data_IF_391899905474
#
_entry.id   IF_391899905474
#
_cell.length_a   1.000
_cell.length_b   1.000
_cell.length_c   1.000
_cell.angle_alpha   90.00
_cell.angle_beta   90.00
_cell.angle_gamma   90.00
#
_symmetry.space_group_name_H-M   'P 1'
#
loop_
_entity.id
_entity.type
_entity.pdbx_description
1 polymer ?
#
# COMPACT_ATOMS: atom_id res chain seq x y z
N UNK A 1 11.98 -44.78 -12.57
CA UNK A 1 12.65 -44.16 -11.89
C UNK A 1 12.67 -42.44 -11.98
N UNK A 2 12.93 -42.05 -13.02
CA UNK A 2 13.24 -40.51 -13.73
C UNK A 2 11.91 -40.12 -14.01
N UNK A 3 10.99 -41.20 -14.72
CA UNK A 3 8.99 -40.91 -14.91
C UNK A 3 8.88 -39.96 -13.44
N UNK A 4 8.75 -40.43 -12.53
CA UNK A 4 7.69 -40.30 -11.04
C UNK A 4 8.44 -38.99 -10.79
N UNK A 5 10.04 -38.86 -10.79
CA UNK A 5 11.09 -37.53 -10.26
C UNK A 5 9.79 -36.13 -11.03
N UNK A 6 9.99 -36.31 -12.58
CA UNK A 6 9.74 -35.61 -13.66
C UNK A 6 8.05 -35.23 -13.08
N UNK A 7 7.49 -36.08 -13.03
CA UNK A 7 5.78 -35.56 -12.65
C UNK A 7 5.98 -34.92 -11.08
N UNK A 8 6.60 -35.40 -10.18
CA UNK A 8 6.45 -34.92 -8.64
C UNK A 8 6.72 -33.15 -8.98
N UNK A 9 8.09 -33.04 -9.79
CA UNK A 9 8.45 -31.53 -10.24
C UNK A 9 7.78 -30.47 -10.66
N UNK A 10 7.27 -31.49 -11.76
CA UNK A 10 6.12 -30.81 -12.56
C UNK A 10 4.72 -30.38 -11.78
N UNK A 11 4.49 -31.24 -10.66
CA UNK A 11 3.14 -31.05 -9.04
C UNK A 11 3.74 -29.71 -8.73
N UNK A 12 4.69 -30.03 -8.00
CA UNK A 12 5.27 -29.00 -7.44
C UNK A 12 5.81 -27.43 -8.02
N UNK A 13 6.02 -27.57 -9.01
CA UNK A 13 5.88 -26.40 -10.47
C UNK A 13 4.73 -25.58 -10.34
N UNK A 14 3.88 -26.35 -10.76
CA UNK A 14 2.70 -26.06 -10.75
C UNK A 14 1.53 -25.53 -9.21
N UNK A 15 2.14 -26.21 -8.08
CA UNK A 15 2.08 -25.65 -6.70
C UNK A 15 2.28 -24.23 -6.34
N UNK A 16 3.62 -23.99 -7.32
CA UNK A 16 4.46 -22.91 -7.04
C UNK A 16 3.90 -21.53 -7.64
N UNK A 17 3.34 -21.95 -8.81
CA UNK A 17 2.35 -20.72 -9.58
C UNK A 17 1.36 -20.30 -8.93
N UNK A 18 0.63 -21.68 -8.30
CA UNK A 18 -0.63 -21.23 -7.55
C UNK A 18 -0.42 -19.91 -6.61
N UNK A 19 0.45 -20.21 -5.16
CA UNK A 19 1.12 -19.33 -4.19
C UNK A 19 1.77 -18.15 -4.81
N UNK A 20 2.03 -17.51 -6.23
CA UNK A 20 2.04 -16.79 -6.84
C UNK A 20 1.29 -15.61 -7.15
N UNK A 21 0.36 -15.18 -6.34
CA UNK A 21 -0.67 -14.51 -6.61
C UNK A 21 -0.29 -12.79 -6.23
N UNK A 22 -1.56 -12.21 -7.78
CA UNK A 22 -0.98 -11.10 -8.81
C UNK A 22 -0.88 -9.77 -7.73
N UNK A 23 0.10 -9.51 -7.90
CA UNK A 23 0.07 -8.03 -6.54
C UNK A 23 -0.32 -6.81 -7.17
N UNK A 24 -1.68 -6.42 -7.25
CA UNK A 24 -1.95 -5.29 -7.81
C UNK A 24 -1.34 -3.58 -6.94
N UNK A 25 0.19 -3.41 -7.69
CA UNK A 25 0.99 -2.74 -7.42
C UNK A 25 0.11 -0.82 -7.65
N UNK A 26 -0.63 -1.17 -8.36
CA UNK A 26 -1.05 0.10 -8.66
C UNK A 26 -1.95 1.18 -7.25
N UNK A 27 -3.04 -0.15 -6.90
CA UNK A 27 -3.51 0.00 -5.59
C UNK A 27 -2.81 -0.22 -4.42
N UNK A 28 -1.41 -0.70 -4.10
CA UNK A 28 -1.04 -0.21 -3.56
C UNK A 28 -0.35 0.91 -3.57
N UNK A 29 0.80 1.88 -4.11
CA UNK A 29 1.02 2.99 -4.38
C UNK A 29 0.08 3.96 -4.24
N UNK A 30 -1.37 3.42 -4.46
CA UNK A 30 -2.03 4.63 -4.21
C UNK A 30 -2.73 4.26 -2.78
N UNK A 31 -2.56 3.77 -2.50
CA UNK A 31 -2.84 3.42 -0.86
C UNK A 31 -1.89 4.01 0.08
N UNK A 32 -0.26 3.72 -0.37
CA UNK A 32 0.90 4.47 0.14
C UNK A 32 0.55 6.08 0.15
N UNK A 33 0.68 6.44 -1.16
CA UNK A 33 0.44 7.94 -1.09
C UNK A 33 -0.81 8.88 -0.16
N UNK A 34 -2.20 7.91 -0.20
CA UNK A 34 -3.02 8.51 0.92
C UNK A 34 -2.78 8.33 2.35
N UNK A 35 -2.11 7.40 2.69
CA UNK A 35 -1.66 7.45 3.98
C UNK A 35 -0.68 8.66 4.36
N UNK A 36 0.26 9.50 3.77
CA UNK A 36 1.00 10.58 3.81
C UNK A 36 0.12 11.57 3.70
N UNK A 37 -1.00 11.44 2.68
CA UNK A 37 -2.05 12.72 2.73
C UNK A 37 -2.96 12.65 3.85
N UNK A 38 -3.44 11.72 4.44
CA UNK A 38 -3.74 11.70 5.98
C UNK A 38 -3.21 12.21 6.67
N UNK A 39 -1.78 11.86 7.03
CA UNK A 39 -0.68 12.65 7.85
C UNK A 39 -0.44 13.59 8.36
N UNK A 40 -0.97 14.20 7.01
CA UNK A 40 -0.77 16.43 6.81
C UNK A 40 -1.73 16.88 8.37
N UNK A 41 -0.83 17.81 8.94
CA UNK A 41 -1.30 19.35 9.57
C UNK A 41 -1.21 20.20 9.06
N UNK A 42 -1.33 21.17 9.61
CA UNK A 42 -2.20 22.30 9.19
C UNK A 42 -3.52 22.52 8.51
N UNK A 43 -3.65 23.81 7.78
CA UNK A 43 -4.76 23.92 6.73
C UNK A 43 -4.60 23.19 5.40
N UNK A 44 -5.81 22.68 5.25
CA UNK A 44 -5.59 21.01 4.48
C UNK A 44 -6.13 21.68 3.23
N UNK A 45 -5.56 21.37 2.25
CA UNK A 45 -5.93 21.75 0.71
C UNK A 45 -7.33 21.31 0.41
N UNK A 46 -8.06 22.43 -0.40
CA UNK A 46 -9.32 22.04 -0.39
C UNK A 46 -9.46 20.54 -1.72
N UNK A 47 -8.75 20.30 -2.47
CA UNK A 47 -8.13 19.09 -3.17
C UNK A 47 -8.03 17.86 -2.33
N UNK A 48 -7.99 18.09 -1.51
CA UNK A 48 -7.71 16.26 -0.39
C UNK A 48 -8.57 15.40 -0.27
N UNK A 49 -7.59 14.18 -0.22
CA UNK A 49 -9.07 12.95 -0.73
C UNK A 49 -8.75 12.11 -0.07
N UNK A 50 -8.81 12.56 1.92
CA UNK A 50 -9.42 11.98 2.61
C UNK A 50 -10.31 12.97 3.48
N UNK A 51 -11.30 12.40 3.07
CA UNK A 51 -12.52 13.09 3.62
C UNK A 51 -13.03 13.50 5.71
N UNK A 52 -12.28 12.31 5.99
CA UNK A 52 -12.39 12.51 7.13
C UNK A 52 -10.85 12.98 8.05
N UNK A 53 -10.55 13.57 7.23
CA UNK A 53 -9.33 14.66 8.18
C UNK A 53 -10.17 16.03 7.85
N UNK A 54 -9.42 16.62 8.89
CA UNK A 54 -9.82 18.06 8.94
C UNK A 54 -8.10 18.93 9.26
N UNK A 55 -8.81 20.38 8.77
CA UNK A 55 -7.30 21.40 9.44
C UNK A 55 -6.84 21.01 11.11
N UNK A 56 -5.76 21.40 11.24
CA UNK A 56 -4.95 21.14 12.54
C UNK A 56 -3.52 21.94 12.67
N UNK A 57 -3.54 21.74 14.27
CA UNK A 57 -1.96 22.72 13.96
C UNK A 57 -2.06 24.01 13.86
N UNK A 58 -3.08 24.52 13.38
CA UNK A 58 -2.82 26.20 12.48
C UNK A 58 -1.94 27.53 13.52
N UNK A 59 -2.28 26.73 14.68
CA UNK A 59 -1.19 27.68 15.83
C UNK A 59 0.04 26.93 16.41
N UNK A 60 0.25 26.04 15.73
CA UNK A 60 1.90 25.35 15.93
C UNK A 60 3.05 26.45 15.76
N UNK A 61 3.67 26.46 16.60
CA UNK A 61 4.74 27.72 16.77
C UNK A 61 4.37 29.44 17.01
N UNK A 62 3.38 29.13 17.42
CA UNK A 62 2.78 30.70 17.59
C UNK A 62 3.14 31.53 18.58
N UNK A 63 3.85 30.73 19.69
CA UNK A 63 4.01 31.20 20.91
C UNK A 63 5.66 31.05 21.57
N UNK A 64 6.38 30.69 19.94
CA UNK A 64 7.79 30.71 20.33
C UNK A 64 8.36 32.10 19.91
N UNK A 65 7.98 33.11 19.60
CA UNK A 65 8.20 34.70 18.71
C UNK A 65 8.80 35.77 19.58
#
# INVERSE_FOLDING_TARGET
MHQHTLGFCFSVLLLLQVVAGHVDYGTALTKSIKYFEAQRSGKLPASQRVTWRGDSGLNDGSDVG
#
